data_IF_182248780613
#
_entry.id   IF_182248780613
#
_cell.length_a   1.000
_cell.length_b   1.000
_cell.length_c   1.000
_cell.angle_alpha   90.00
_cell.angle_beta   90.00
_cell.angle_gamma   90.00
#
_symmetry.space_group_name_H-M   'P 1'
#
loop_
_entity.id
_entity.type
_entity.pdbx_description
1 polymer ?
#
# COMPACT_ATOMS: atom_id res chain seq x y z
N UNK A 1 25.44 19.92 -0.49
CA UNK A 1 24.77 19.12 -1.56
C UNK A 1 23.84 17.81 -1.38
N UNK A 2 22.29 17.79 -1.18
CA UNK A 2 21.73 16.94 -0.69
C UNK A 2 21.32 15.94 -2.25
N UNK A 3 21.81 14.72 -2.54
CA UNK A 3 21.14 13.55 -2.94
C UNK A 3 19.87 13.96 -3.67
N UNK A 4 19.40 14.68 -4.90
CA UNK A 4 17.58 14.31 -4.95
C UNK A 4 17.66 12.65 -5.45
N UNK A 5 17.00 11.75 -4.30
CA UNK A 5 16.98 10.59 -4.88
C UNK A 5 15.71 10.93 -5.75
N UNK A 6 15.90 10.92 -6.78
CA UNK A 6 14.42 10.85 -7.58
C UNK A 6 13.78 9.66 -7.14
N UNK A 7 12.46 9.92 -6.53
CA UNK A 7 11.04 8.64 -6.50
C UNK A 7 10.73 8.66 -8.07
N UNK A 8 10.98 7.37 -8.21
CA UNK A 8 10.85 6.38 -9.50
C UNK A 8 9.53 7.14 -9.74
N UNK A 9 9.14 7.17 -10.73
CA UNK A 9 7.48 7.76 -11.27
C UNK A 9 6.71 6.51 -10.83
N UNK A 10 5.94 6.89 -10.04
CA UNK A 10 4.59 5.53 -9.26
C UNK A 10 3.76 6.06 -10.19
N UNK A 11 3.41 4.31 -10.81
CA UNK A 11 2.31 4.51 -12.32
C UNK A 11 1.46 4.32 -11.34
N UNK A 12 0.82 4.81 -11.63
CA UNK A 12 -1.00 4.85 -11.59
C UNK A 12 -1.60 3.36 -11.62
N UNK A 13 -0.93 2.73 -12.87
CA UNK A 13 -1.91 1.43 -12.60
C UNK A 13 -1.16 0.15 -11.85
N UNK A 14 -0.19 0.45 -10.98
CA UNK A 14 0.08 -0.56 -10.33
C UNK A 14 -0.70 -0.91 -9.01
N UNK A 15 -1.25 0.76 -8.91
CA UNK A 15 -2.18 0.78 -7.66
C UNK A 15 -2.91 0.04 -8.26
N UNK A 16 -3.78 0.89 -9.42
CA UNK A 16 -5.20 0.21 -9.77
C UNK A 16 -4.77 -1.31 -10.21
N UNK A 17 -4.03 -1.80 -10.34
CA UNK A 17 -3.63 -3.23 -10.14
C UNK A 17 -3.93 -3.83 -9.29
N UNK A 18 -3.29 -3.75 -8.16
CA UNK A 18 -3.34 -4.36 -6.50
C UNK A 18 -4.77 -4.22 -6.09
N UNK A 19 -5.36 -3.10 -6.47
CA UNK A 19 -6.86 -2.57 -6.35
C UNK A 19 -7.90 -3.64 -6.78
N UNK A 20 -7.65 -3.92 -8.46
CA UNK A 20 -8.43 -4.94 -8.80
C UNK A 20 -8.33 -6.17 -8.41
N UNK A 21 -7.00 -6.60 -7.97
CA UNK A 21 -7.07 -7.68 -7.43
C UNK A 21 -7.78 -8.00 -5.90
N UNK A 22 -7.61 -7.01 -5.04
CA UNK A 22 -8.35 -6.95 -3.95
C UNK A 22 -10.05 -6.87 -4.19
N UNK A 23 -10.00 -6.45 -5.02
CA UNK A 23 -11.47 -6.33 -5.02
C UNK A 23 -12.42 -7.07 -6.07
N UNK A 24 -11.80 -8.03 -6.61
CA UNK A 24 -12.08 -9.19 -7.17
C UNK A 24 -11.84 -10.55 -5.97
N UNK A 25 -11.35 -10.51 -4.91
CA UNK A 25 -10.98 -11.04 -3.67
C UNK A 25 -10.01 -11.97 -4.05
N UNK A 26 -9.03 -11.85 -4.93
CA UNK A 26 -7.78 -12.39 -4.99
C UNK A 26 -6.69 -12.00 -3.95
N UNK A 27 -5.94 -13.12 -3.48
CA UNK A 27 -5.08 -12.96 -2.55
C UNK A 27 -3.89 -12.75 -3.22
N UNK A 28 -3.35 -11.33 -2.00
CA UNK A 28 -2.08 -11.04 -2.78
C UNK A 28 -0.92 -12.15 -2.82
N UNK A 29 0.04 -11.78 -3.50
CA UNK A 29 1.06 -12.69 -3.27
C UNK A 29 2.24 -12.16 -2.54
N UNK A 30 3.23 -12.73 -2.23
CA UNK A 30 4.03 -12.93 -1.29
C UNK A 30 5.10 -11.52 -1.50
N UNK A 31 5.14 -11.41 -2.98
CA UNK A 31 5.88 -9.96 -2.92
C UNK A 31 5.22 -8.73 -2.93
N UNK A 32 4.27 -8.57 -2.38
CA UNK A 32 2.99 -7.22 -1.79
C UNK A 32 3.60 -7.47 -0.38
N UNK A 33 4.10 -8.26 0.73
CA UNK A 33 4.04 -8.07 1.80
C UNK A 33 3.24 -7.95 2.57
N UNK A 34 1.99 -8.64 2.09
CA UNK A 34 0.59 -7.85 2.32
C UNK A 34 0.67 -8.61 4.20
N UNK A 35 0.32 -7.62 5.10
CA UNK A 35 0.48 -8.35 6.83
C UNK A 35 -0.79 -7.43 7.22
N UNK A 36 -1.28 -8.04 8.56
CA UNK A 36 -2.38 -7.61 9.25
C UNK A 36 -1.68 -6.62 10.39
N UNK A 37 -2.25 -4.92 9.95
CA UNK A 37 -1.90 -4.49 11.19
C UNK A 37 -2.00 -4.44 12.34
N UNK A 38 -1.14 -3.84 13.48
CA UNK A 38 -2.07 -4.10 15.09
C UNK A 38 -1.98 -2.57 15.53
N UNK A 39 -2.81 -3.25 16.96
CA UNK A 39 -2.72 -1.87 17.83
C UNK A 39 -4.27 -1.10 17.19
N UNK A 40 -4.08 0.11 17.27
CA UNK A 40 -5.23 1.11 16.84
C UNK A 40 -5.79 1.24 15.06
N UNK A 41 -4.62 0.24 14.61
CA UNK A 41 -4.94 -0.41 12.87
C UNK A 41 -5.32 -1.36 12.92
N UNK A 42 -6.32 -2.52 13.57
CA UNK A 42 -6.23 -3.91 14.27
C UNK A 42 -7.24 -3.61 13.17
N UNK A 43 -7.35 -5.11 12.09
CA UNK A 43 -8.37 -5.94 11.62
C UNK A 43 -8.02 -4.43 10.28
N UNK A 44 -7.30 -3.94 10.03
CA UNK A 44 -6.49 -3.31 8.63
C UNK A 44 -5.12 -4.16 8.04
N UNK A 45 -5.13 -4.35 6.84
CA UNK A 45 -3.84 -4.70 6.53
C UNK A 45 -3.11 -3.51 6.01
N UNK A 46 -1.82 -3.92 5.62
CA UNK A 46 -0.79 -3.30 4.35
C UNK A 46 -0.16 -4.00 3.45
N UNK A 47 -0.32 -3.94 2.57
CA UNK A 47 1.17 -4.26 1.32
C UNK A 47 1.72 -3.31 0.70
N UNK A 48 2.34 -3.89 0.38
CA UNK A 48 3.70 -2.97 -0.85
C UNK A 48 3.36 -2.72 -1.87
N UNK A 49 3.17 -2.34 -2.80
CA UNK A 49 2.59 -2.08 -4.39
C UNK A 49 4.15 -2.17 -5.23
N UNK A 50 4.71 -0.79 -5.12
CA UNK A 50 6.23 -1.18 -5.15
C UNK A 50 7.32 -0.30 -4.33
N UNK A 51 8.56 -0.69 -4.14
CA UNK A 51 9.59 -0.23 -3.50
C UNK A 51 8.81 0.66 -1.82
N UNK A 52 8.76 1.79 -1.66
CA UNK A 52 8.18 2.29 -0.43
C UNK A 52 6.74 2.85 -0.46
N UNK A 53 5.47 2.36 -2.18
CA UNK A 53 4.78 2.40 -2.06
C UNK A 53 3.56 1.83 -1.67
N UNK A 54 2.85 2.35 -0.32
CA UNK A 54 2.54 1.41 0.37
C UNK A 54 0.70 1.37 0.69
N UNK A 55 -0.13 0.53 0.68
CA UNK A 55 -1.50 0.36 0.24
C UNK A 55 -2.25 0.11 1.95
N UNK A 56 -3.02 0.63 2.41
CA UNK A 56 -3.99 0.37 3.83
C UNK A 56 -5.01 0.41 3.52
N UNK A 57 -5.80 -0.83 3.35
CA UNK A 57 -7.09 -1.44 3.19
C UNK A 57 -7.55 -2.31 4.35
N UNK A 58 -8.77 -2.57 4.23
CA UNK A 58 -9.65 -3.15 5.19
C UNK A 58 -11.07 -3.63 4.13
N UNK A 59 -11.30 -5.39 4.20
CA UNK A 59 -12.41 -5.75 3.33
C UNK A 59 -13.33 -6.32 4.92
N UNK A 60 -14.30 -5.51 4.43
CA UNK A 60 -15.57 -5.47 5.46
C UNK A 60 -16.70 -5.84 5.10
N UNK A 61 -17.21 -6.73 5.31
CA UNK A 61 -18.99 -7.32 4.56
C UNK A 61 -18.98 -7.03 3.10
N UNK A 62 -17.77 -7.69 1.98
CA UNK A 62 -17.00 -8.20 1.33
C UNK A 62 -16.94 -6.50 0.04
N UNK A 63 -16.76 -5.91 0.86
CA UNK A 63 -16.55 -4.12 0.57
C UNK A 63 -15.53 -4.39 0.76
N UNK A 64 -14.44 -3.62 -0.41
CA UNK A 64 -12.78 -3.03 0.04
C UNK A 64 -13.07 -1.84 0.12
N UNK A 65 -12.16 -1.10 1.60
CA UNK A 65 -12.29 0.07 2.15
C UNK A 65 -10.76 0.44 1.85
N UNK A 66 -10.33 1.14 1.09
CA UNK A 66 -8.96 1.76 1.16
C UNK A 66 -8.82 3.08 1.92
N UNK A 67 -7.47 3.37 2.54
CA UNK A 67 -7.36 4.32 3.65
C UNK A 67 -6.63 4.97 3.30
N UNK A 68 -5.66 4.74 3.02
CA UNK A 68 -4.67 5.18 2.47
C UNK A 68 -3.78 4.77 1.01
N UNK A 69 -3.36 5.41 0.51
CA UNK A 69 -2.24 4.81 -0.84
C UNK A 69 -1.06 6.18 -0.42
N UNK A 70 0.28 5.55 0.05
CA UNK A 70 1.63 6.39 0.51
C UNK A 70 2.50 6.05 -0.69
N UNK A 71 2.83 7.61 -0.91
CA UNK A 71 3.79 7.62 -2.15
C UNK A 71 4.83 8.40 -1.72
N UNK A 72 5.69 7.88 -0.65
CA UNK A 72 6.48 8.66 0.19
C UNK A 72 8.31 7.81 0.35
N UNK A 73 8.78 8.42 0.28
CA UNK A 73 10.12 7.77 1.00
C UNK A 73 10.47 7.89 2.47
N UNK A 74 10.91 7.22 3.17
CA UNK A 74 10.32 7.06 5.19
C UNK A 74 11.11 8.42 5.29
N UNK A 75 11.68 9.53 4.59
CA UNK A 75 11.90 10.98 5.50
C UNK A 75 10.60 11.76 5.33
N UNK A 76 9.67 11.84 4.76
CA UNK A 76 9.07 13.07 4.98
C UNK A 76 7.70 12.61 6.32
N UNK A 77 7.43 11.37 6.69
CA UNK A 77 6.49 11.23 7.73
C UNK A 77 7.33 11.15 8.81
N UNK A 78 8.14 10.99 9.34
CA UNK A 78 9.02 11.33 10.45
C UNK A 78 10.42 11.87 10.87
N UNK A 79 10.11 13.18 9.69
CA UNK A 79 11.87 13.96 9.60
C UNK A 79 11.03 15.39 9.56
#
# INVERSE_FOLDING_TARGET
MQKIIRSGKVKRSEVETVVTMLASGIKLGAEYNDHALRGEYDGYRECHVRGNLLLIYKIKDDVLILVVANIGSHSELFG
#
